data_IF_355710760648
#
_entry.id   IF_355710760648
#
_cell.length_a   1.000
_cell.length_b   1.000
_cell.length_c   1.000
_cell.angle_alpha   90.00
_cell.angle_beta   90.00
_cell.angle_gamma   90.00
#
_symmetry.space_group_name_H-M   'P 1'
#
loop_
_entity.id
_entity.type
_entity.pdbx_description
1 polymer ?
#
# COMPACT_ATOMS: atom_id res chain seq x y z
N UNK A 1 -12.35 26.77 7.99
CA UNK A 1 -12.07 27.14 6.70
C UNK A 1 -12.66 25.86 6.07
N UNK A 2 -13.14 26.48 4.79
CA UNK A 2 -13.93 25.51 3.76
C UNK A 2 -13.02 24.95 2.68
N UNK A 3 -13.16 23.68 2.79
CA UNK A 3 -12.51 22.72 1.85
C UNK A 3 -12.93 23.04 0.55
N UNK A 4 -12.55 23.44 -0.79
CA UNK A 4 -13.03 23.80 -2.12
C UNK A 4 -13.48 22.64 -2.68
N UNK A 5 -14.57 22.89 -3.31
CA UNK A 5 -15.36 21.84 -4.30
C UNK A 5 -14.45 21.07 -5.17
N UNK A 6 -14.01 19.89 -4.94
CA UNK A 6 -13.21 18.82 -5.77
C UNK A 6 -11.76 18.51 -5.56
N UNK A 7 -11.55 18.91 -4.31
CA UNK A 7 -10.35 18.53 -3.76
C UNK A 7 -10.33 17.04 -3.15
N UNK A 8 -9.18 16.33 -3.69
CA UNK A 8 -9.10 14.79 -3.24
C UNK A 8 -7.70 14.54 -2.86
N UNK A 9 -7.78 13.68 -2.00
CA UNK A 9 -6.39 13.15 -1.68
C UNK A 9 -6.34 11.67 -1.67
N UNK A 10 -5.48 11.19 -1.49
CA UNK A 10 -4.95 9.60 -1.92
C UNK A 10 -3.60 9.94 -0.89
N UNK A 11 -3.98 8.61 0.13
CA UNK A 11 -2.67 8.09 0.95
C UNK A 11 -2.45 6.62 -0.17
N UNK A 12 -0.66 6.59 -0.56
CA UNK A 12 -0.38 5.56 -1.04
C UNK A 12 1.10 5.01 -0.47
N UNK A 13 1.06 3.42 -0.53
CA UNK A 13 2.58 2.97 0.19
C UNK A 13 3.43 2.18 -0.75
N UNK A 14 4.61 2.63 -0.40
CA UNK A 14 5.56 1.63 -0.97
C UNK A 14 6.41 1.42 -0.02
N UNK A 15 7.47 0.25 -0.71
CA UNK A 15 8.12 -0.48 0.11
C UNK A 15 9.93 -0.11 -0.39
N UNK A 16 10.41 -0.32 0.51
CA UNK A 16 12.20 -0.10 0.04
C UNK A 16 12.85 -1.68 -0.17
N UNK A 17 13.49 -1.92 -0.76
CA UNK A 17 14.25 -3.65 -0.54
C UNK A 17 14.17 -4.20 1.24
N UNK A 18 13.92 -5.36 0.83
CA UNK A 18 14.52 -5.70 2.31
C UNK A 18 15.64 -6.19 1.98
N UNK A 19 16.75 -5.85 2.69
CA UNK A 19 18.12 -5.96 3.35
C UNK A 19 18.26 -7.38 4.24
N UNK A 20 19.14 -8.14 3.76
CA UNK A 20 19.44 -8.94 5.35
C UNK A 20 20.42 -8.70 6.14
N UNK A 21 20.36 -8.66 7.60
CA UNK A 21 21.13 -8.32 8.53
C UNK A 21 22.55 -8.44 8.61
N UNK A 22 22.83 -9.64 8.24
CA UNK A 22 24.38 -10.43 8.45
C UNK A 22 25.04 -10.26 7.13
N UNK A 23 24.51 -9.42 5.95
CA UNK A 23 24.78 -9.77 4.93
C UNK A 23 24.26 -8.25 3.87
N UNK A 24 24.60 -7.03 3.70
CA UNK A 24 23.81 -6.70 2.75
C UNK A 24 23.57 -6.34 0.92
N UNK A 25 24.48 -7.87 0.68
CA UNK A 25 24.68 -8.22 -0.66
C UNK A 25 23.56 -8.72 -0.53
N UNK A 26 22.74 -9.45 0.08
CA UNK A 26 21.77 -9.88 0.02
C UNK A 26 20.30 -9.58 0.24
N UNK A 27 19.80 -9.40 -0.72
CA UNK A 27 18.58 -8.84 -0.95
C UNK A 27 17.07 -9.35 -1.07
N UNK A 28 15.85 -9.48 -0.84
CA UNK A 28 14.50 -8.96 -1.63
C UNK A 28 13.85 -7.70 -2.04
N UNK A 29 13.32 -7.70 -3.15
CA UNK A 29 13.08 -7.24 -4.02
C UNK A 29 11.21 -6.37 -3.81
N UNK A 30 10.82 -5.12 -3.23
CA UNK A 30 9.57 -5.09 -2.71
C UNK A 30 8.89 -5.66 -3.76
N UNK A 31 8.66 -6.22 -5.21
CA UNK A 31 7.85 -6.46 -5.38
C UNK A 31 7.47 -8.14 -4.89
N UNK A 32 8.17 -8.50 -4.30
CA UNK A 32 7.70 -10.10 -3.36
C UNK A 32 6.80 -9.76 -2.27
N UNK A 33 6.51 -8.44 -1.77
CA UNK A 33 5.23 -8.31 -1.34
C UNK A 33 4.30 -7.79 -1.30
N UNK A 34 3.06 -8.40 -1.45
CA UNK A 34 2.12 -8.49 -1.41
C UNK A 34 1.36 -7.31 -1.04
N UNK A 35 0.31 -6.45 -1.21
CA UNK A 35 -0.66 -5.35 -0.51
C UNK A 35 -1.99 -5.15 -0.95
N UNK A 36 -2.84 -5.04 0.27
CA UNK A 36 -4.36 -5.16 0.17
C UNK A 36 -4.90 -4.64 1.28
N UNK A 37 -5.33 -3.32 0.76
CA UNK A 37 -5.87 -2.09 1.76
C UNK A 37 -7.39 -2.68 2.01
N UNK A 38 -7.31 -2.11 3.37
CA UNK A 38 -8.87 -1.93 3.39
C UNK A 38 -9.68 -0.64 4.19
N UNK A 39 -10.52 -0.27 4.51
CA UNK A 39 -11.40 0.69 4.65
C UNK A 39 -12.09 0.75 5.79
N UNK A 40 -11.83 -0.10 6.82
CA UNK A 40 -12.31 0.11 8.33
C UNK A 40 -13.62 0.85 8.92
N UNK A 41 -13.41 2.40 8.85
CA UNK A 41 -14.10 2.98 8.71
C UNK A 41 -15.36 3.23 7.70
N UNK A 42 -16.72 3.08 8.08
CA UNK A 42 -17.42 3.27 6.58
C UNK A 42 -17.48 4.86 6.29
N UNK A 43 -17.67 4.52 4.81
CA UNK A 43 -17.79 6.06 4.19
C UNK A 43 -19.29 6.56 4.13
N UNK A 44 -19.59 7.23 5.02
CA UNK A 44 -21.41 7.71 4.60
C UNK A 44 -21.49 8.50 3.37
N UNK A 45 -20.75 8.85 2.75
CA UNK A 45 -21.16 9.45 1.01
C UNK A 45 -20.51 8.24 -0.61
N UNK A 46 -19.54 7.60 0.47
CA UNK A 46 -18.71 6.44 -0.07
C UNK A 46 -17.60 7.29 -1.36
N UNK A 47 -17.87 8.74 -0.93
CA UNK A 47 -16.42 9.40 -0.88
C UNK A 47 -14.88 9.23 -1.08
N UNK A 48 -14.83 8.32 0.08
CA UNK A 48 -13.67 7.60 0.44
C UNK A 48 -13.44 6.21 0.74
N UNK A 49 -12.59 5.72 -0.24
CA UNK A 49 -12.17 4.51 -0.41
C UNK A 49 -11.05 3.64 -0.52
N UNK A 50 -10.48 2.31 -0.30
CA UNK A 50 -9.57 1.95 -0.30
C UNK A 50 -9.05 1.33 -1.69
N UNK A 51 -7.91 1.50 -1.84
CA UNK A 51 -6.91 1.06 -3.09
C UNK A 51 -6.95 -0.43 -3.40
N UNK A 52 -7.01 -0.68 -4.16
CA UNK A 52 -7.23 -1.82 -5.11
C UNK A 52 -5.93 -2.88 -5.12
N UNK A 53 -6.15 -4.25 -4.73
CA UNK A 53 -5.14 -4.92 -4.30
C UNK A 53 -4.10 -5.12 -4.90
N UNK A 54 -2.74 -5.63 -4.88
CA UNK A 54 -1.80 -5.45 -6.13
C UNK A 54 -0.93 -7.31 -5.48
N UNK A 55 -1.03 -8.58 -5.74
CA UNK A 55 -0.40 -9.37 -5.31
C UNK A 55 1.69 -9.58 -5.42
N UNK A 56 2.28 -10.16 -4.44
CA UNK A 56 3.39 -10.41 -5.07
C UNK A 56 4.14 -11.07 -6.24
N UNK A 57 5.47 -10.72 -7.09
CA UNK A 57 5.80 -11.13 -8.22
C UNK A 57 5.45 -12.82 -8.07
N UNK A 58 5.27 -13.67 -6.64
CA UNK A 58 5.04 -15.06 -6.67
C UNK A 58 4.01 -14.71 -6.81
N UNK A 59 2.91 -15.27 -7.29
CA UNK A 59 1.51 -15.40 -7.68
C UNK A 59 0.68 -16.06 -6.13
N UNK A 60 -0.38 -15.21 -5.52
CA UNK A 60 -1.02 -15.55 -4.84
C UNK A 60 -2.61 -16.49 -5.82
N UNK A 61 -2.96 -16.41 -6.43
CA UNK A 61 -4.18 -16.67 -7.53
C UNK A 61 -5.53 -15.97 -7.14
N UNK A 62 -5.04 -14.93 -6.60
CA UNK A 62 -6.19 -14.14 -6.65
C UNK A 62 -6.59 -13.22 -7.67
N UNK A 63 -6.09 -12.81 -8.48
CA UNK A 63 -5.98 -12.80 -10.11
C UNK A 63 -5.78 -10.85 -9.71
N UNK A 64 -5.59 -10.28 -8.73
CA UNK A 64 -4.59 -9.19 -8.38
C UNK A 64 -3.05 -9.16 -9.00
N UNK A 65 -2.64 -7.82 -9.54
CA UNK A 65 -1.59 -7.07 -10.79
C UNK A 65 -0.49 -7.76 -9.48
N UNK A 66 0.16 -9.12 -10.10
CA UNK A 66 1.78 -9.44 -9.71
C UNK A 66 2.77 -8.04 -9.99
N UNK A 67 2.66 -7.07 -9.38
CA UNK A 67 3.67 -5.95 -9.00
C UNK A 67 4.14 -6.24 -7.90
N UNK A 68 3.59 -6.52 -6.36
CA UNK A 68 4.07 -5.86 -5.12
C UNK A 68 4.26 -4.60 -4.90
N UNK A 69 4.59 -4.10 -3.46
CA UNK A 69 4.69 -3.28 -3.54
C UNK A 69 6.51 -1.96 -3.96
N UNK A 70 6.62 -2.30 -5.15
CA UNK A 70 8.03 -1.49 -5.57
C UNK A 70 7.30 -0.40 -6.46
N UNK A 71 6.12 -0.02 -6.71
CA UNK A 71 5.69 1.32 -6.99
C UNK A 71 4.90 1.79 -5.80
N UNK A 72 4.05 3.13 -6.39
CA UNK A 72 3.55 3.42 -5.47
C UNK A 72 2.45 2.93 -5.41
N UNK A 73 1.29 2.39 -4.51
CA UNK A 73 0.47 1.51 -4.92
C UNK A 73 -0.94 2.20 -3.76
N UNK A 74 -2.09 2.45 -4.27
CA UNK A 74 -2.97 3.46 -3.20
C UNK A 74 -3.42 2.64 -1.87
N UNK A 75 -3.41 3.31 -0.88
CA UNK A 75 -3.75 2.48 0.51
C UNK A 75 -5.35 2.95 0.44
N UNK A 76 -5.65 4.35 0.39
CA UNK A 76 -7.15 5.09 0.35
C UNK A 76 -7.22 6.23 -0.16
N UNK A 77 -8.13 6.69 -0.55
CA UNK A 77 -8.25 8.02 -1.53
C UNK A 77 -9.80 8.81 -0.86
N UNK A 78 -10.13 10.08 -0.88
CA UNK A 78 -11.22 10.61 -1.28
C UNK A 78 -11.46 11.46 -2.28
N UNK A 79 -12.23 11.02 -3.22
CA UNK A 79 -12.77 11.51 -4.33
C UNK A 79 -13.40 12.83 -4.07
N UNK A 80 -14.15 13.35 -3.28
CA UNK A 80 -14.27 14.75 -2.86
C UNK A 80 -14.36 14.73 -1.15
N UNK A 81 -12.72 15.43 -0.83
CA UNK A 81 -12.68 16.32 0.32
C UNK A 81 -14.01 17.16 1.15
N UNK A 82 -14.86 17.83 0.49
CA UNK A 82 -15.95 18.66 1.12
C UNK A 82 -17.07 17.25 1.45
N UNK A 83 -17.42 16.58 0.70
CA UNK A 83 -18.88 15.62 0.71
C UNK A 83 -18.03 14.89 1.94
N UNK A 84 -17.08 14.57 2.88
CA UNK A 84 -16.71 13.35 3.58
C UNK A 84 -15.68 13.81 4.67
N UNK A 85 -15.92 14.84 5.59
CA UNK A 85 -14.94 15.41 6.64
C UNK A 85 -14.88 14.70 7.72
N UNK A 86 -13.61 14.03 8.03
CA UNK A 86 -13.84 13.03 9.34
C UNK A 86 -12.72 12.47 9.38
N UNK A 87 -12.30 11.44 10.43
CA UNK A 87 -11.11 10.64 10.38
C UNK A 87 -11.57 9.09 9.59
N UNK A 88 -10.75 8.62 8.37
CA UNK A 88 -10.90 7.23 8.56
C UNK A 88 -9.83 6.39 8.80
N UNK A 89 -10.57 5.38 8.90
CA UNK A 89 -9.38 4.01 9.26
C UNK A 89 -9.41 2.96 8.48
N UNK A 90 -8.09 2.73 8.25
CA UNK A 90 -7.63 2.18 7.17
C UNK A 90 -6.22 1.13 7.68
N UNK A 91 -6.26 -0.07 6.90
CA UNK A 91 -5.26 -1.04 7.28
C UNK A 91 -4.99 -1.55 5.92
N UNK A 92 -3.94 -2.86 6.27
CA UNK A 92 -3.83 -3.26 5.11
C UNK A 92 -3.07 -4.19 5.36
N UNK A 93 -3.62 -5.38 4.47
CA UNK A 93 -2.79 -6.76 4.85
C UNK A 93 -1.81 -6.88 3.69
N UNK A 94 -0.61 -7.65 4.26
CA UNK A 94 0.80 -7.90 3.96
C UNK A 94 1.30 -9.40 3.68
N UNK A 95 1.54 -9.26 2.57
CA UNK A 95 1.50 -10.89 2.26
C UNK A 95 3.05 -11.22 1.64
N UNK A 96 4.40 -10.94 2.14
CA UNK A 96 5.98 -11.58 1.67
C UNK A 96 5.92 -12.63 1.14
N UNK A 97 6.01 -13.19 -0.36
CA UNK A 97 6.40 -14.40 -0.87
C UNK A 97 7.52 -14.58 -1.48
N UNK A 98 8.21 -15.42 -1.53
CA UNK A 98 9.85 -15.10 -1.77
C UNK A 98 9.71 -16.49 -2.72
N UNK A 99 10.88 -16.28 -3.42
CA UNK A 99 11.93 -17.73 -3.99
C UNK A 99 12.35 -18.73 -3.11
N UNK A 100 12.30 -19.93 -3.15
CA UNK A 100 12.71 -21.06 -2.36
C UNK A 100 14.20 -20.83 -2.23
N UNK A 101 14.88 -20.21 -2.93
CA UNK A 101 16.34 -20.05 -3.02
C UNK A 101 16.47 -18.64 -2.12
N UNK A 102 16.20 -18.35 -1.57
CA UNK A 102 16.32 -17.03 -0.22
C UNK A 102 16.91 -17.64 0.35
N UNK A 103 17.57 -17.16 1.31
CA UNK A 103 18.68 -17.22 1.82
C UNK A 103 17.85 -17.46 3.77
N UNK A 104 18.10 -18.04 4.30
CA UNK A 104 17.71 -17.91 5.40
C UNK A 104 17.78 -16.92 6.40
N UNK A 105 17.64 -15.92 7.12
CA UNK A 105 17.81 -14.86 8.07
C UNK A 105 16.66 -13.69 8.51
N UNK A 106 17.19 -12.68 8.71
CA UNK A 106 16.65 -11.53 9.60
C UNK A 106 17.00 -10.61 8.23
N UNK A 107 15.57 -10.14 7.64
CA UNK A 107 15.37 -8.69 6.63
C UNK A 107 14.76 -7.83 7.05
N UNK A 108 15.30 -6.70 7.04
CA UNK A 108 14.72 -5.31 7.43
C UNK A 108 14.01 -4.43 6.24
N UNK A 109 13.03 -3.87 6.12
CA UNK A 109 12.35 -3.22 4.92
C UNK A 109 11.89 -1.78 5.49
N UNK A 110 12.00 -1.01 4.74
CA UNK A 110 10.17 0.47 5.10
C UNK A 110 9.63 0.47 4.38
N UNK A 111 8.59 0.59 4.68
CA UNK A 111 7.10 1.00 3.92
C UNK A 111 7.07 2.71 4.26
N UNK A 112 7.19 2.85 3.34
CA UNK A 112 6.85 5.14 3.07
C UNK A 112 5.94 5.12 3.09
N UNK A 113 4.62 5.29 3.76
CA UNK A 113 2.88 5.82 3.67
C UNK A 113 2.99 7.63 3.05
N UNK A 114 2.72 8.20 1.73
CA UNK A 114 2.66 9.16 1.53
C UNK A 114 1.44 9.60 1.29
N UNK A 115 0.92 11.20 1.80
CA UNK A 115 -0.50 11.59 1.81
C UNK A 115 -0.37 12.73 0.57
N UNK A 116 -1.37 12.74 -0.38
CA UNK A 116 -0.88 14.18 -1.52
C UNK A 116 -2.81 14.57 -1.29
N UNK A 117 -2.60 15.64 -1.39
CA UNK A 117 -3.70 16.36 -1.93
C UNK A 117 -3.58 17.12 -3.28
N UNK A 118 -4.77 17.36 -3.57
CA UNK A 118 -4.82 18.19 -4.84
C UNK A 118 -5.66 18.39 -5.63
N UNK A 119 -5.42 19.93 -6.16
CA UNK A 119 -6.55 20.93 -6.32
C UNK A 119 -6.56 21.34 -7.52
#
# INVERSE_FOLDING_TARGET
>A
EEIPAGEYWAVVGQASQFVAADDPAKTIGPEYLGWKPHLISDSSTGAVAAGEPVSSVVSDGTGAPEVGLKGQELLVSSADSADEIGTSQVNADLALRTPADVAAGEYHSTITLSLFNQS
#
